data_IF_308581093024
#
_entry.id   IF_308581093024
#
_cell.length_a   1.000
_cell.length_b   1.000
_cell.length_c   1.000
_cell.angle_alpha   90.00
_cell.angle_beta   90.00
_cell.angle_gamma   90.00
#
_symmetry.space_group_name_H-M   'P 1'
#
loop_
_entity.id
_entity.type
_entity.pdbx_description
1 polymer ?
#
# COMPACT_ATOMS: atom_id res chain seq x y z
N UNK A 1 -14.02 3.83 -22.80
CA UNK A 1 -15.24 4.30 -22.72
C UNK A 1 -16.11 2.79 -21.69
N UNK A 2 -16.83 2.61 -20.86
CA UNK A 2 -17.28 1.32 -20.22
C UNK A 2 -18.58 0.96 -21.45
N UNK A 3 -18.34 -0.15 -22.37
CA UNK A 3 -19.15 -0.49 -23.36
C UNK A 3 -20.38 -1.35 -22.62
N UNK A 4 -20.35 -1.19 -21.17
CA UNK A 4 -21.51 -2.43 -21.11
C UNK A 4 -22.64 -1.53 -20.80
N UNK A 5 -22.17 -0.06 -20.06
CA UNK A 5 -23.02 0.85 -19.69
C UNK A 5 -23.90 1.69 -21.20
N UNK A 6 -22.80 1.92 -21.69
CA UNK A 6 -22.90 2.57 -22.95
C UNK A 6 -24.22 1.61 -24.14
N UNK A 7 -24.09 0.79 -23.64
CA UNK A 7 -25.18 -0.25 -24.69
C UNK A 7 -26.76 -0.55 -24.39
N UNK A 8 -26.82 0.14 -23.10
CA UNK A 8 -27.96 -0.01 -22.43
C UNK A 8 -29.23 1.26 -22.67
N UNK A 9 -28.45 1.96 -23.66
CA UNK A 9 -29.69 3.52 -23.65
C UNK A 9 -28.33 4.55 -25.04
N UNK A 10 -30.23 5.43 -25.50
CA UNK A 10 -29.88 5.91 -26.43
C UNK A 10 -28.71 7.46 -25.84
N UNK A 11 -27.78 8.12 -26.83
CA UNK A 11 -26.88 9.33 -26.54
C UNK A 11 -27.44 10.11 -25.40
N UNK A 12 -28.65 10.54 -25.09
CA UNK A 12 -29.55 10.86 -24.22
C UNK A 12 -29.65 10.54 -23.04
N UNK A 13 -29.87 9.16 -22.62
CA UNK A 13 -28.99 8.35 -21.59
C UNK A 13 -27.94 8.89 -20.75
N UNK A 14 -26.98 8.33 -21.94
CA UNK A 14 -25.70 8.09 -21.77
C UNK A 14 -25.10 9.45 -20.69
N UNK A 15 -25.07 10.63 -21.11
CA UNK A 15 -25.37 12.21 -20.86
C UNK A 15 -26.75 12.47 -19.77
N UNK A 16 -27.22 12.20 -19.56
CA UNK A 16 -28.48 12.55 -18.23
C UNK A 16 -27.41 11.48 -17.09
N UNK A 17 -27.57 10.00 -17.42
CA UNK A 17 -27.06 9.15 -16.37
C UNK A 17 -26.32 8.33 -16.32
N UNK A 18 -26.14 7.81 -17.57
CA UNK A 18 -24.67 6.93 -17.77
C UNK A 18 -23.54 7.36 -17.16
N UNK A 19 -23.11 8.37 -16.77
CA UNK A 19 -21.83 8.66 -16.47
C UNK A 19 -21.97 8.59 -14.23
N UNK A 20 -23.31 8.52 -14.10
CA UNK A 20 -23.46 8.60 -12.70
C UNK A 20 -23.24 6.36 -12.51
N UNK A 21 -23.77 5.84 -13.22
CA UNK A 21 -23.13 4.46 -12.92
C UNK A 21 -22.01 4.10 -13.46
N UNK A 22 -21.68 4.87 -14.28
CA UNK A 22 -19.67 4.41 -14.88
C UNK A 22 -19.26 4.88 -13.52
N UNK A 23 -19.51 5.86 -12.51
CA UNK A 23 -18.95 6.13 -10.84
C UNK A 23 -19.63 5.24 -10.10
N UNK A 24 -20.64 4.82 -10.14
CA UNK A 24 -21.30 3.77 -8.84
C UNK A 24 -20.82 2.49 -9.07
N UNK A 25 -20.04 1.95 -10.02
CA UNK A 25 -19.69 0.89 -10.82
C UNK A 25 -18.05 0.74 -10.26
N UNK A 26 -17.75 1.49 -9.84
CA UNK A 26 -16.24 2.14 -9.52
C UNK A 26 -16.27 1.84 -8.25
N UNK A 27 -17.22 2.71 -7.55
CA UNK A 27 -17.36 2.81 -5.99
C UNK A 27 -17.29 1.81 -5.41
N UNK A 28 -18.43 0.67 -5.96
CA UNK A 28 -18.60 -1.29 -5.49
C UNK A 28 -17.17 -1.70 -4.81
N UNK A 29 -16.21 -1.61 -5.85
CA UNK A 29 -15.01 -2.36 -5.60
C UNK A 29 -14.14 -1.50 -4.55
N UNK A 30 -14.54 -0.31 -4.40
CA UNK A 30 -13.79 0.48 -3.74
C UNK A 30 -14.43 0.33 -2.40
N UNK A 31 -15.86 0.55 -1.95
CA UNK A 31 -16.07 0.32 -0.55
C UNK A 31 -15.92 -1.49 -0.51
N UNK A 32 -15.84 -2.12 -1.24
CA UNK A 32 -15.19 -3.74 -0.75
C UNK A 32 -14.19 -3.83 0.04
N UNK A 33 -13.26 -2.96 -1.02
CA UNK A 33 -11.87 -2.82 -0.66
C UNK A 33 -11.49 -1.51 0.97
N UNK A 34 -12.32 -0.80 0.96
CA UNK A 34 -12.29 -0.21 2.54
C UNK A 34 -12.91 -1.50 3.65
N UNK A 35 -13.94 -1.76 3.12
CA UNK A 35 -14.46 -2.96 3.84
C UNK A 35 -13.99 -3.65 4.82
N UNK A 36 -13.22 -4.03 3.60
CA UNK A 36 -11.93 -5.10 3.79
C UNK A 36 -10.89 -4.74 4.74
N UNK A 37 -10.02 -3.17 4.96
CA UNK A 37 -9.65 -2.40 5.07
C UNK A 37 -9.67 -2.72 7.01
N UNK A 38 -11.03 -3.10 7.12
CA UNK A 38 -11.24 -2.64 8.57
C UNK A 38 -11.07 -3.56 9.82
N UNK A 39 -10.73 -5.06 8.35
CA UNK A 39 -10.32 -6.54 9.34
C UNK A 39 -9.20 -6.64 9.00
N UNK A 40 -8.31 -5.98 8.22
CA UNK A 40 -7.16 -6.25 7.95
C UNK A 40 -5.85 -6.16 8.61
N UNK A 41 -5.37 -6.67 9.89
CA UNK A 41 -4.54 -6.53 10.96
C UNK A 41 -3.54 -5.59 10.22
N UNK A 42 -2.64 -4.38 11.09
CA UNK A 42 -1.99 -3.61 10.99
C UNK A 42 -0.61 -4.25 10.25
N UNK A 43 0.31 -3.72 9.38
CA UNK A 43 1.57 -4.38 9.07
C UNK A 43 2.33 -4.58 10.52
N UNK A 44 2.99 -5.97 10.53
CA UNK A 44 3.52 -6.40 11.91
C UNK A 44 4.70 -5.62 12.03
N UNK A 45 5.23 -5.21 10.64
CA UNK A 45 6.42 -4.36 10.98
C UNK A 45 6.46 -2.73 11.44
N UNK A 46 4.85 -2.10 11.00
CA UNK A 46 4.83 -1.05 11.21
C UNK A 46 4.87 -0.95 12.80
N UNK A 47 3.89 -2.27 13.00
CA UNK A 47 3.67 -2.38 14.51
C UNK A 47 4.79 -2.37 15.77
N UNK A 48 5.69 -2.98 15.25
CA UNK A 48 7.07 -3.52 15.61
C UNK A 48 8.18 -2.27 15.89
N UNK A 49 7.90 -1.32 14.66
CA UNK A 49 8.46 -0.04 14.56
C UNK A 49 7.54 0.92 15.80
N UNK A 50 6.75 0.80 15.88
CA UNK A 50 5.73 1.95 16.36
C UNK A 50 5.87 1.28 17.88
N UNK A 51 7.39 0.77 18.43
CA UNK A 51 7.29 0.30 19.73
C UNK A 51 6.05 -0.61 19.84
N UNK A 52 5.31 -1.18 19.59
CA UNK A 52 4.31 -2.10 20.20
C UNK A 52 4.50 -3.30 19.46
N UNK A 53 5.71 -4.05 19.81
CA UNK A 53 6.62 -5.36 19.47
C UNK A 53 5.71 -6.70 19.42
N UNK A 54 4.60 -6.61 21.00
CA UNK A 54 3.58 -7.60 21.19
C UNK A 54 2.68 -7.38 20.06
N UNK A 55 2.24 -6.72 19.82
CA UNK A 55 0.85 -6.82 18.63
C UNK A 55 1.30 -7.33 17.45
N UNK A 56 2.85 -6.61 16.89
CA UNK A 56 3.39 -7.01 15.44
C UNK A 56 4.31 -8.68 15.65
N UNK A 57 4.25 -9.32 17.06
CA UNK A 57 4.69 -10.37 17.22
C UNK A 57 3.30 -11.51 17.32
N UNK A 58 2.32 -11.10 17.96
CA UNK A 58 1.02 -11.78 17.42
C UNK A 58 0.64 -11.91 16.46
N UNK A 59 0.42 -10.69 15.20
CA UNK A 59 0.56 -10.90 13.86
C UNK A 59 1.37 -11.42 13.38
N UNK A 60 2.86 -11.96 13.74
CA UNK A 60 3.84 -12.38 12.90
C UNK A 60 3.09 -13.51 13.13
N UNK A 61 2.95 -14.54 14.44
CA UNK A 61 2.86 -15.61 15.06
C UNK A 61 1.14 -16.24 13.94
N UNK A 62 0.56 -15.87 13.58
CA UNK A 62 -0.76 -15.94 13.09
C UNK A 62 -0.21 -16.24 11.61
N UNK A 63 0.81 -15.83 11.04
CA UNK A 63 1.13 -15.80 9.51
C UNK A 63 1.98 -16.66 9.11
N UNK A 64 2.77 -17.03 10.32
CA UNK A 64 4.11 -17.75 10.20
C UNK A 64 4.34 -18.19 10.97
N UNK A 65 3.51 -18.58 12.13
CA UNK A 65 4.46 -19.59 13.31
C UNK A 65 4.55 -18.67 14.39
N UNK A 66 4.96 -19.43 15.46
CA UNK A 66 5.60 -18.85 16.51
C UNK A 66 7.30 -18.95 17.08
N UNK A 67 7.58 -20.21 16.28
CA UNK A 67 9.39 -20.00 16.00
C UNK A 67 9.56 -19.11 14.73
N UNK A 68 9.25 -18.69 14.12
CA UNK A 68 10.03 -18.12 12.60
C UNK A 68 9.04 -16.53 13.05
N UNK A 69 7.84 -16.62 13.82
CA UNK A 69 7.71 -14.76 14.19
C UNK A 69 8.73 -14.27 15.11
N UNK A 70 9.94 -15.25 15.95
CA UNK A 70 10.62 -14.63 17.00
C UNK A 70 11.88 -13.70 16.24
N UNK A 71 12.11 -14.82 15.42
CA UNK A 71 13.30 -14.41 14.55
C UNK A 71 13.09 -13.29 13.69
N UNK A 72 12.00 -13.26 12.70
CA UNK A 72 11.66 -12.13 11.79
C UNK A 72 11.37 -11.29 12.86
N UNK A 73 10.48 -10.86 14.30
CA UNK A 73 10.24 -10.01 14.98
C UNK A 73 11.91 -9.49 15.48
N UNK A 74 12.87 -10.34 15.37
CA UNK A 74 14.43 -9.54 16.10
C UNK A 74 15.65 -9.56 14.59
N UNK A 75 14.73 -9.65 13.12
CA UNK A 75 15.38 -9.24 11.98
C UNK A 75 14.85 -7.58 12.08
N UNK A 76 13.97 -7.55 12.31
CA UNK A 76 12.43 -6.41 11.77
C UNK A 76 13.21 -5.38 12.68
N UNK A 77 13.34 -5.86 14.09
CA UNK A 77 14.40 -4.93 15.29
C UNK A 77 15.31 -4.59 14.60
N UNK A 78 16.24 -5.33 14.47
CA UNK A 78 17.83 -5.11 13.78
C UNK A 78 18.12 -3.92 12.68
N UNK A 79 16.81 -4.31 11.71
CA UNK A 79 16.43 -3.73 10.43
C UNK A 79 15.92 -1.78 10.63
N UNK A 80 15.33 -2.01 11.21
CA UNK A 80 14.47 -0.96 12.22
C UNK A 80 15.66 0.18 13.15
N UNK A 81 16.12 -0.29 13.53
CA UNK A 81 17.16 0.34 14.19
C UNK A 81 18.39 0.83 12.83
N UNK A 82 18.67 0.18 12.48
CA UNK A 82 19.62 0.37 11.51
C UNK A 82 19.06 1.85 10.21
N UNK A 83 17.68 0.83 10.06
CA UNK A 83 17.31 2.54 9.42
C UNK A 83 17.12 3.86 9.99
N UNK A 84 17.01 3.71 11.98
CA UNK A 84 16.60 4.75 12.38
C UNK A 84 18.31 5.54 12.19
N UNK A 85 18.98 4.41 12.27
CA UNK A 85 20.84 5.20 12.37
C UNK A 85 21.27 6.21 10.92
N UNK A 86 20.53 5.40 9.88
CA UNK A 86 20.48 5.14 8.47
C UNK A 86 19.45 6.40 8.08
N UNK A 87 18.82 7.24 9.33
CA UNK A 87 18.10 8.54 8.47
C UNK A 87 18.43 9.15 7.96
N UNK A 88 18.56 9.16 6.55
CA UNK A 88 19.12 10.07 5.58
C UNK A 88 18.47 10.85 5.20
N UNK A 89 18.48 12.04 5.47
CA UNK A 89 17.41 13.51 5.49
C UNK A 89 17.24 13.46 3.79
N UNK A 90 15.66 13.82 3.50
CA UNK A 90 15.24 13.67 1.83
C UNK A 90 15.93 14.66 1.45
N UNK A 91 17.09 15.56 1.84
CA UNK A 91 18.10 16.34 1.53
C UNK A 91 19.01 15.51 0.32
N UNK A 92 19.31 14.25 1.31
CA UNK A 92 20.34 13.24 0.10
C UNK A 92 19.91 12.54 -0.83
N UNK A 93 18.72 12.38 -1.05
CA UNK A 93 18.11 12.37 -2.46
C UNK A 93 18.87 13.27 -3.70
N UNK A 94 18.91 14.53 -3.09
CA UNK A 94 19.33 15.57 -4.14
C UNK A 94 20.54 15.39 -4.32
N UNK A 95 21.60 14.40 -3.95
CA UNK A 95 23.08 14.37 -4.31
C UNK A 95 23.10 14.15 -5.50
N UNK A 96 24.29 14.33 -6.03
CA UNK A 96 24.51 13.86 -7.77
C UNK A 96 24.61 12.73 -7.70
N UNK A 97 24.69 11.90 -7.17
CA UNK A 97 24.86 10.26 -6.94
C UNK A 97 23.65 9.73 -7.19
N UNK A 98 22.65 10.13 -6.54
CA UNK A 98 21.56 9.47 -6.07
C UNK A 98 20.49 10.08 -6.92
N UNK A 99 20.62 11.37 -7.48
CA UNK A 99 19.80 12.23 -8.26
C UNK A 99 19.90 11.40 -9.92
N UNK A 100 21.20 10.59 -9.94
CA UNK A 100 21.47 9.85 -11.16
C UNK A 100 20.48 9.17 -11.32
N UNK A 101 20.50 7.78 -10.01
CA UNK A 101 19.70 6.96 -10.29
C UNK A 101 18.15 7.21 -9.67
N UNK A 102 17.73 7.89 -9.50
CA UNK A 102 16.48 8.55 -9.16
C UNK A 102 16.14 8.84 -11.02
N UNK A 103 16.41 9.56 -11.73
CA UNK A 103 16.51 9.62 -13.41
C UNK A 103 16.07 7.73 -13.66
N UNK A 104 17.50 7.49 -13.93
CA UNK A 104 17.74 6.31 -14.30
C UNK A 104 16.42 5.07 -14.00
N UNK A 105 15.74 5.21 -12.84
CA UNK A 105 14.52 4.45 -12.40
C UNK A 105 13.61 5.31 -12.94
N UNK A 106 13.52 6.21 -13.08
CA UNK A 106 12.21 7.14 -13.89
C UNK A 106 12.15 6.90 -14.97
N UNK A 107 13.01 6.61 -15.42
CA UNK A 107 12.91 6.68 -17.17
C UNK A 107 12.75 4.79 -17.79
N UNK A 108 13.48 4.07 -16.18
CA UNK A 108 12.81 2.69 -16.44
C UNK A 108 11.70 2.47 -16.32
N UNK A 109 10.56 3.28 -16.06
CA UNK A 109 9.25 2.62 -15.86
C UNK A 109 8.48 4.08 -16.29
N UNK A 110 8.75 4.66 -17.11
CA UNK A 110 8.30 5.61 -17.74
C UNK A 110 7.65 5.08 -19.12
#
# INVERSE_FOLDING_TARGET
MNYIIASYGSRSWDVNAGWRWMLRLGAIPAAAFLLSMVRAPESPRFLIQAGKTEEGFAVLEHIIGTEQARLRTDDIHASVKLETEMSHEFHDLFRPGLQKALIIGALIKA
#
